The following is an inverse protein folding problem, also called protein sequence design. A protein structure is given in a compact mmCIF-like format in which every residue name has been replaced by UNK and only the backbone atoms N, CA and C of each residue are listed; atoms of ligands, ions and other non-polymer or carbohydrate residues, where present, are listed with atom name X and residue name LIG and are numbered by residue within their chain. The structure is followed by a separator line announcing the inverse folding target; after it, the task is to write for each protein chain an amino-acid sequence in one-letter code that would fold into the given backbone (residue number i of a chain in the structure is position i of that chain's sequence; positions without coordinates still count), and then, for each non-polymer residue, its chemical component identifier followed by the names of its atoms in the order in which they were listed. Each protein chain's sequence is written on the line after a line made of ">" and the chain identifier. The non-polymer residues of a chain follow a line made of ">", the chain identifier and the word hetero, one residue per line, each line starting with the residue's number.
data_IF_296906754478
#
_entry.id   IF_296906754478
#
_cell.length_a   1.000
_cell.length_b   1.000
_cell.length_c   1.000
_cell.angle_alpha   90.00
_cell.angle_beta   90.00
_cell.angle_gamma   90.00
#
_symmetry.space_group_name_H-M   'P 1'
#
loop_
_entity.id
_entity.type
_entity.pdbx_description
1 polymer ?
#
# COMPACT_ATOMS: atom_id res chain seq x y z
N UNK A 1 35.26 10.84 -25.50
CA UNK A 1 34.98 11.03 -23.97
C UNK A 1 34.25 12.69 -24.55
N UNK A 2 34.52 13.53 -25.86
CA UNK A 2 33.44 14.32 -26.12
C UNK A 2 31.81 13.67 -26.16
N UNK A 3 31.83 12.88 -26.64
CA UNK A 3 30.20 12.00 -26.91
C UNK A 3 30.01 11.72 -25.41
N UNK A 4 31.13 11.45 -24.40
CA UNK A 4 29.78 11.06 -22.98
C UNK A 4 29.54 12.04 -22.49
N UNK A 5 30.62 13.42 -22.82
CA UNK A 5 29.84 14.80 -22.19
C UNK A 5 28.42 15.32 -22.91
N UNK A 6 28.67 15.14 -24.12
CA UNK A 6 27.44 15.42 -24.51
C UNK A 6 26.18 14.45 -24.32
N UNK A 7 26.32 12.98 -24.20
CA UNK A 7 25.47 12.48 -23.81
C UNK A 7 24.74 12.41 -22.14
N UNK A 8 26.11 13.19 -21.30
CA UNK A 8 25.50 13.42 -20.12
C UNK A 8 24.78 14.52 -19.79
N UNK A 9 25.15 15.69 -20.67
CA UNK A 9 24.61 16.63 -20.17
C UNK A 9 23.25 16.91 -21.16
N UNK A 10 23.09 16.07 -22.40
CA UNK A 10 21.20 15.84 -23.10
C UNK A 10 20.62 15.00 -21.82
N UNK A 11 21.35 13.84 -21.09
CA UNK A 11 20.79 13.64 -20.05
C UNK A 11 20.11 14.58 -19.20
N UNK A 12 21.33 15.22 -18.48
CA UNK A 12 20.64 16.37 -17.27
C UNK A 12 19.68 17.36 -18.17
N UNK A 13 19.70 18.02 -19.32
CA UNK A 13 18.77 18.81 -19.85
C UNK A 13 17.15 18.68 -19.72
N UNK A 14 17.40 16.87 -20.30
CA UNK A 14 16.08 16.23 -20.35
C UNK A 14 15.10 16.04 -19.06
N UNK A 15 16.11 15.94 -18.05
CA UNK A 15 15.85 15.71 -16.15
C UNK A 15 15.05 17.20 -15.62
N UNK A 16 15.77 18.16 -16.48
CA UNK A 16 14.93 19.63 -16.08
C UNK A 16 13.70 19.95 -16.49
N UNK A 17 13.56 19.21 -17.85
CA UNK A 17 12.38 19.18 -18.49
C UNK A 17 11.44 18.59 -18.10
N UNK A 18 10.42 18.79 -17.44
CA UNK A 18 9.06 18.58 -16.76
C UNK A 18 8.15 17.37 -17.79
N UNK A 19 8.32 17.12 -18.69
CA UNK A 19 7.48 16.27 -19.18
C UNK A 19 6.70 14.72 -19.14
N UNK A 20 7.89 14.68 -18.00
CA UNK A 20 7.54 13.30 -17.15
C UNK A 20 8.12 14.10 -15.91
N UNK A 21 7.50 12.75 -15.27
CA UNK A 21 7.79 13.19 -13.76
C UNK A 21 9.24 12.76 -13.53
N UNK A 22 10.28 13.64 -12.80
CA UNK A 22 11.59 12.93 -12.79
C UNK A 22 12.22 12.25 -11.66
N UNK A 23 11.34 11.09 -11.59
CA UNK A 23 11.68 9.92 -10.71
C UNK A 23 12.99 9.48 -10.37
N UNK A 24 13.42 8.59 -9.56
CA UNK A 24 14.96 8.03 -9.13
C UNK A 24 15.59 6.99 -9.96
N UNK A 25 14.85 6.99 -10.69
CA UNK A 25 14.83 5.78 -12.14
C UNK A 25 15.51 6.31 -13.11
N UNK A 26 14.84 7.47 -13.88
CA UNK A 26 14.94 8.09 -14.70
C UNK A 26 16.19 8.97 -14.05
N UNK A 27 16.35 9.55 -13.13
CA UNK A 27 17.61 10.67 -12.13
C UNK A 27 18.42 9.80 -12.27
N UNK A 28 19.01 8.83 -11.72
CA UNK A 28 19.88 8.06 -10.95
C UNK A 28 21.05 7.12 -12.13
N UNK A 29 20.55 7.13 -13.33
CA UNK A 29 21.41 6.47 -14.65
C UNK A 29 22.62 7.57 -14.87
N UNK A 30 21.58 8.97 -15.38
CA UNK A 30 22.42 10.02 -15.51
C UNK A 30 23.62 10.76 -14.64
N UNK A 31 22.78 10.48 -13.11
CA UNK A 31 23.62 10.80 -12.09
C UNK A 31 25.11 10.26 -11.85
N UNK A 32 24.65 9.06 -12.26
CA UNK A 32 26.10 7.79 -11.88
C UNK A 32 26.72 7.91 -13.05
N UNK A 33 26.55 8.23 -14.61
CA UNK A 33 28.11 8.29 -15.86
C UNK A 33 28.12 9.73 -15.21
N UNK A 34 27.41 10.86 -14.59
CA UNK A 34 27.86 12.04 -14.10
C UNK A 34 29.30 11.90 -13.06
N UNK A 35 28.88 11.24 -11.98
CA UNK A 35 30.05 11.18 -10.97
C UNK A 35 31.16 10.17 -11.72
N UNK A 36 31.32 9.19 -12.13
CA UNK A 36 32.05 8.19 -12.73
C UNK A 36 33.20 9.39 -13.74
N UNK A 37 32.60 10.25 -14.51
CA UNK A 37 33.06 11.10 -15.46
C UNK A 37 33.83 12.25 -14.69
N UNK A 38 32.83 12.61 -13.47
CA UNK A 38 33.59 13.61 -12.70
C UNK A 38 34.62 12.93 -12.13
N UNK A 39 34.88 11.98 -11.01
CA UNK A 39 35.91 11.52 -10.64
C UNK A 39 37.22 10.67 -11.62
N UNK A 40 37.22 10.47 -12.92
CA UNK A 40 37.60 10.72 -13.83
C UNK A 40 38.16 11.78 -14.60
N UNK A 41 37.55 12.38 -14.54
CA UNK A 41 38.17 13.96 -15.12
C UNK A 41 39.25 14.95 -13.67
N UNK A 42 38.82 14.75 -12.56
CA UNK A 42 39.37 15.04 -11.62
C UNK A 42 41.13 14.31 -11.31
N UNK A 43 41.43 13.00 -12.04
CA UNK A 43 42.44 12.23 -11.77
C UNK A 43 42.94 12.70 -13.11
N UNK A 44 42.69 13.31 -13.82
CA UNK A 44 43.35 12.72 -15.84
C UNK A 44 43.74 14.30 -16.05
N UNK A 45 43.30 15.57 -15.62
CA UNK A 45 42.79 16.74 -16.30
C UNK A 45 43.27 18.05 -15.55
N UNK A 46 44.71 18.62 -15.68
CA UNK A 46 44.66 19.95 -14.72
C UNK A 46 43.83 21.47 -15.37
N UNK A 47 43.18 22.40 -14.87
CA UNK A 47 42.04 23.03 -14.81
C UNK A 47 43.28 23.86 -16.14
N UNK A 48 44.07 23.94 -16.27
CA UNK A 48 44.98 24.31 -17.19
C UNK A 48 45.01 24.01 -19.02
N UNK A 49 44.51 23.22 -19.27
CA UNK A 49 44.25 22.71 -20.28
C UNK A 49 43.17 22.32 -20.62
N UNK A 50 42.10 23.15 -20.63
CA UNK A 50 41.07 22.94 -21.26
C UNK A 50 40.57 24.01 -21.62
N UNK A 51 39.90 23.71 -22.78
CA UNK A 51 39.28 24.70 -23.61
C UNK A 51 37.92 25.50 -22.94
N UNK A 52 37.75 26.61 -23.10
CA UNK A 52 36.35 27.07 -22.46
C UNK A 52 34.94 26.62 -22.52
N UNK A 53 34.72 26.23 -24.00
CA UNK A 53 33.26 25.45 -23.53
C UNK A 53 33.47 23.79 -23.09
N UNK A 54 34.46 23.33 -22.77
CA UNK A 54 34.62 22.29 -22.31
C UNK A 54 34.74 22.55 -20.78
N UNK A 55 35.28 23.18 -20.29
CA UNK A 55 35.14 24.05 -18.91
C UNK A 55 34.28 24.28 -18.08
N UNK A 56 33.21 24.64 -19.08
CA UNK A 56 32.11 25.08 -18.75
C UNK A 56 30.91 23.71 -18.78
N UNK A 57 31.19 23.01 -19.29
CA UNK A 57 30.52 21.62 -19.66
C UNK A 57 30.77 20.98 -18.19
N UNK A 58 32.16 20.71 -18.30
CA UNK A 58 32.28 19.95 -17.00
C UNK A 58 31.76 20.74 -15.36
N UNK A 59 32.05 22.00 -15.76
CA UNK A 59 31.53 22.42 -14.10
C UNK A 59 30.04 22.55 -14.39
N UNK A 60 29.17 22.09 -15.24
CA UNK A 60 27.79 21.76 -15.19
C UNK A 60 27.76 20.38 -14.98
N UNK A 61 28.24 19.64 -15.18
CA UNK A 61 28.28 18.31 -14.71
C UNK A 61 28.82 18.15 -12.94
N UNK A 62 29.88 19.06 -12.81
CA UNK A 62 29.88 19.08 -11.36
C UNK A 62 29.18 19.25 -10.34
N UNK A 63 28.35 20.58 -11.21
CA UNK A 63 27.10 21.30 -10.43
C UNK A 63 26.19 20.31 -10.09
N UNK A 64 26.29 19.53 -11.47
CA UNK A 64 24.98 18.53 -10.91
C UNK A 64 25.39 17.55 -9.66
N UNK A 65 26.64 16.88 -10.28
CA UNK A 65 26.35 15.63 -8.98
C UNK A 65 26.66 16.43 -7.99
N UNK A 66 27.10 17.69 -7.21
CA UNK A 66 26.72 17.78 -5.93
C UNK A 66 25.59 18.70 -5.62
N UNK A 67 24.83 18.72 -6.48
CA UNK A 67 23.42 19.48 -6.29
C UNK A 67 22.19 17.98 -6.79
N UNK A 68 22.46 17.68 -7.16
CA UNK A 68 21.78 16.22 -7.69
C UNK A 68 20.25 16.22 -7.02
N UNK A 69 19.84 16.02 -5.27
CA UNK A 69 19.08 16.39 -4.98
C UNK A 69 18.12 17.37 -5.08
N UNK A 70 18.86 18.53 -4.78
CA UNK A 70 18.19 20.03 -4.75
C UNK A 70 17.65 20.19 -6.30
N UNK A 71 18.57 19.54 -7.27
CA UNK A 71 17.66 19.99 -8.91
C UNK A 71 16.62 19.23 -9.24
N UNK A 72 16.74 17.85 -8.74
CA UNK A 72 15.39 16.85 -8.20
C UNK A 72 14.16 17.82 -8.27
N UNK A 73 14.37 17.71 -6.60
CA UNK A 73 13.80 18.52 -5.94
C UNK A 73 12.85 19.66 -6.93
N UNK A 74 13.45 20.34 -7.12
CA UNK A 74 13.17 21.78 -8.48
C UNK A 74 12.91 20.93 -9.54
N UNK A 75 13.00 20.74 -10.40
CA UNK A 75 12.18 19.76 -11.50
C UNK A 75 10.82 18.69 -10.79
N UNK A 76 11.06 18.51 -9.94
CA UNK A 76 9.35 17.70 -9.18
C UNK A 76 8.55 19.10 -9.24
N UNK A 77 8.84 20.03 -8.28
CA UNK A 77 8.10 21.13 -8.06
C UNK A 77 7.49 21.88 -9.10
N UNK A 78 8.51 21.86 -10.16
CA UNK A 78 8.49 22.40 -11.99
C UNK A 78 7.36 21.51 -12.34
N UNK A 79 7.54 20.58 -12.31
CA UNK A 79 6.93 19.27 -12.87
C UNK A 79 5.13 19.46 -12.66
N UNK A 80 5.04 19.45 -11.27
CA UNK A 80 3.79 19.48 -10.51
C UNK A 80 3.08 21.15 -10.92
N UNK A 81 4.12 21.96 -11.09
CA UNK A 81 3.66 23.27 -11.25
C UNK A 81 2.66 23.16 -12.39
N UNK A 82 2.99 22.80 -13.50
CA UNK A 82 2.83 22.30 -15.25
C UNK A 82 1.73 21.49 -15.02
N UNK A 83 1.61 20.37 -14.49
CA UNK A 83 0.72 19.12 -14.31
C UNK A 83 -0.80 19.94 -13.31
N UNK A 84 -0.39 20.33 -12.28
CA UNK A 84 -1.98 20.51 -11.52
C UNK A 84 -2.85 20.92 -12.09
N UNK A 85 -2.37 22.07 -13.20
CA UNK A 85 -3.46 23.01 -13.63
C UNK A 85 -4.12 22.15 -15.04
N UNK A 86 -3.44 21.33 -15.49
CA UNK A 86 -3.72 20.74 -16.70
C UNK A 86 -4.58 19.60 -16.22
N UNK A 87 -4.80 18.82 -15.33
CA UNK A 87 -5.20 18.20 -14.98
C UNK A 87 -6.40 18.72 -13.30
N UNK A 88 -6.76 19.95 -13.42
CA UNK A 88 -7.54 20.43 -12.32
C UNK A 88 -9.01 19.84 -12.56
N UNK A 89 -9.91 19.86 -13.66
CA UNK A 89 -11.30 19.44 -13.44
C UNK A 89 -11.42 17.52 -13.57
N UNK A 90 -10.03 16.93 -13.68
CA UNK A 90 -9.79 15.75 -13.53
C UNK A 90 -9.61 15.59 -11.99
N UNK A 91 -8.78 16.47 -11.13
CA UNK A 91 -9.31 15.91 -9.77
C UNK A 91 -10.10 16.75 -9.06
N UNK A 92 -10.87 17.48 -10.01
CA UNK A 92 -12.27 18.19 -9.25
C UNK A 92 -13.38 17.22 -9.35
N UNK A 93 -13.37 16.37 -10.46
CA UNK A 93 -14.53 15.63 -10.73
C UNK A 93 -14.51 14.47 -10.55
N UNK A 94 -13.26 13.94 -9.89
CA UNK A 94 -12.74 12.17 -10.55
C UNK A 94 -13.43 11.78 -9.09
N UNK A 95 -13.70 12.73 -8.14
CA UNK A 95 -14.30 11.89 -6.89
C UNK A 95 -15.49 13.14 -6.28
N UNK A 96 -16.68 12.78 -5.64
CA UNK A 96 -17.71 13.09 -5.40
C UNK A 96 -17.43 14.88 -4.33
N UNK A 97 -16.19 14.74 -4.03
CA UNK A 97 -15.67 15.84 -3.15
C UNK A 97 -14.21 15.97 -4.01
N UNK A 98 -13.66 17.55 -4.56
CA UNK A 98 -12.58 17.40 -5.07
C UNK A 98 -11.21 16.88 -4.33
N UNK A 99 -10.29 15.97 -5.11
CA UNK A 99 -9.55 15.61 -4.14
C UNK A 99 -8.15 16.88 -3.43
N UNK A 100 -8.09 16.72 -2.23
CA UNK A 100 -6.95 17.76 -1.52
C UNK A 100 -5.49 18.24 -2.43
N UNK A 101 -4.58 19.01 -2.01
CA UNK A 101 -3.79 19.33 -2.88
C UNK A 101 -2.61 18.33 -2.67
N UNK A 102 -2.35 17.54 -1.43
CA UNK A 102 -1.31 16.52 -0.88
C UNK A 102 -1.54 15.20 -1.96
N UNK A 103 -3.20 15.05 -1.62
CA UNK A 103 -3.81 14.01 -2.61
C UNK A 103 -3.70 13.91 -3.97
N UNK A 104 -3.49 15.32 -4.85
CA UNK A 104 -3.04 15.54 -6.27
C UNK A 104 -1.69 15.67 -6.62
N UNK A 105 -0.52 16.13 -5.89
CA UNK A 105 1.15 15.86 -5.46
C UNK A 105 1.04 14.15 -5.57
N UNK A 106 0.38 13.70 -4.99
CA UNK A 106 0.82 11.82 -4.68
C UNK A 106 0.29 11.21 -5.79
N UNK A 107 -0.71 11.74 -6.30
CA UNK A 107 -0.98 10.94 -7.47
C UNK A 107 -0.21 11.15 -8.72
N UNK A 108 0.21 12.55 -8.99
CA UNK A 108 1.20 13.12 -10.06
C UNK A 108 2.76 12.30 -9.77
N UNK A 109 2.75 12.07 -8.35
CA UNK A 109 4.10 11.19 -8.31
C UNK A 109 4.44 9.90 -8.83
N UNK A 110 5.46 9.54 -9.86
CA UNK A 110 5.58 8.76 -10.92
C UNK A 110 6.99 7.71 -10.21
N UNK A 111 7.43 7.66 -8.55
CA UNK A 111 8.47 6.58 -8.12
C UNK A 111 8.35 4.91 -8.47
N UNK A 112 9.42 4.88 -8.41
CA UNK A 112 9.54 3.21 -7.85
C UNK A 112 8.39 2.29 -6.91
N UNK A 113 8.71 3.38 -5.44
CA UNK A 113 8.23 3.14 -4.85
C UNK A 113 7.52 4.33 -3.65
N UNK A 114 6.02 4.69 -3.91
CA UNK A 114 4.97 5.27 -3.32
C UNK A 114 4.67 5.17 -1.83
N UNK A 115 4.81 5.78 -0.90
CA UNK A 115 3.89 5.12 0.38
C UNK A 115 2.91 6.15 0.73
N UNK A 116 1.93 6.24 0.83
CA UNK A 116 1.01 7.14 1.34
C UNK A 116 0.77 6.67 3.02
N UNK A 117 0.92 7.68 3.27
CA UNK A 117 0.29 7.75 5.44
C UNK A 117 -1.08 8.49 4.87
N UNK A 118 -1.93 7.74 5.35
CA UNK A 118 -3.43 8.04 5.73
C UNK A 118 -4.27 7.53 6.84
N UNK A 119 -4.99 8.41 7.58
CA UNK A 119 -6.01 8.11 9.02
C UNK A 119 -6.85 7.43 7.89
N UNK A 120 -7.94 6.71 8.61
CA UNK A 120 -9.47 6.14 8.48
C UNK A 120 -10.27 7.74 7.80
N UNK A 121 -10.77 7.03 6.54
CA UNK A 121 -11.67 8.06 5.90
C UNK A 121 -11.04 9.09 5.46
N UNK A 122 -9.76 8.83 5.15
CA UNK A 122 -8.59 10.41 4.71
C UNK A 122 -8.83 10.13 3.12
N UNK A 123 -9.88 8.95 2.90
CA UNK A 123 -9.53 9.07 0.94
C UNK A 123 -8.57 8.41 0.45
N UNK A 124 -8.20 7.14 1.12
CA UNK A 124 -6.94 6.13 0.44
C UNK A 124 -7.13 5.39 -0.93
N UNK A 125 -8.38 4.94 -0.34
CA UNK A 125 -8.95 4.47 -1.82
C UNK A 125 -9.49 5.37 -3.30
N UNK A 126 -9.85 6.30 -2.93
CA UNK A 126 -9.93 7.51 -3.74
C UNK A 126 -9.02 8.23 -4.32
N UNK A 127 -7.64 7.82 -3.49
CA UNK A 127 -6.27 8.94 -4.59
C UNK A 127 -5.55 7.11 -5.22
N UNK A 128 -5.81 6.30 -4.58
CA UNK A 128 -5.40 5.37 -5.28
C UNK A 128 -6.02 4.69 -6.63
N UNK A 129 -7.53 4.55 -6.56
CA UNK A 129 -8.48 4.67 -7.73
C UNK A 129 -8.12 5.78 -8.73
N UNK A 130 -7.56 7.16 -8.38
CA UNK A 130 -7.35 8.09 -8.57
C UNK A 130 -6.31 8.50 -9.89
N UNK A 131 -5.42 7.38 -9.12
CA UNK A 131 -3.76 7.14 -9.70
C UNK A 131 -4.07 6.43 -10.49
N UNK A 132 -4.45 5.58 -10.31
CA UNK A 132 -4.47 4.22 -12.03
C UNK A 132 -5.52 4.83 -13.46
N UNK A 133 -6.96 5.90 -12.63
CA UNK A 133 -7.38 6.62 -13.55
C UNK A 133 -6.26 8.10 -14.52
N UNK A 134 -5.79 8.88 -13.38
CA UNK A 134 -4.55 9.31 -14.19
C UNK A 134 -3.42 8.69 -15.46
N UNK A 135 -2.79 7.65 -15.23
CA UNK A 135 -1.93 6.78 -15.36
C UNK A 135 -3.01 6.59 -16.79
N UNK A 136 -3.98 6.10 -16.62
CA UNK A 136 -4.89 5.61 -18.10
C UNK A 136 -4.80 6.67 -18.58
N UNK A 137 -5.55 7.67 -18.30
CA UNK A 137 -5.80 9.24 -19.24
C UNK A 137 -4.88 9.82 -19.58
N UNK A 138 -3.72 9.59 -19.29
CA UNK A 138 -2.52 10.64 -19.28
C UNK A 138 -1.27 9.30 -20.22
N UNK A 139 -1.87 8.56 -20.35
CA UNK A 139 -1.46 7.79 -21.30
C UNK A 139 -0.09 6.76 -21.14
N UNK A 140 0.38 7.00 -19.72
CA UNK A 140 1.35 6.78 -19.08
C UNK A 140 1.49 5.07 -19.24
N UNK A 141 0.54 4.62 -18.72
CA UNK A 141 0.44 3.11 -18.97
C UNK A 141 -1.28 2.45 -19.51
N UNK A 142 -1.06 1.60 -20.07
CA UNK A 142 -2.58 0.78 -20.36
C UNK A 142 -2.82 0.45 -18.83
N UNK A 143 -4.30 -0.12 -19.00
CA UNK A 143 -5.02 -0.94 -17.91
C UNK A 143 -4.38 -2.01 -18.30
N UNK A 144 -3.70 -2.70 -18.97
CA UNK A 144 -3.21 -4.27 -18.54
C UNK A 144 -1.58 -3.96 -17.77
N UNK A 145 -0.94 -2.83 -18.22
CA UNK A 145 0.00 -2.48 -17.08
C UNK A 145 0.12 -2.11 -15.93
N UNK A 146 -1.03 -1.75 -15.19
CA UNK A 146 -1.63 -1.53 -13.87
C UNK A 146 -2.13 -2.92 -13.31
N UNK A 147 -1.73 -3.17 -11.76
CA UNK A 147 -2.12 -4.17 -10.92
C UNK A 147 -2.62 -3.28 -9.38
N UNK A 148 -3.95 -3.58 -9.43
CA UNK A 148 -4.75 -3.03 -8.29
C UNK A 148 -4.64 -3.83 -7.21
N UNK A 149 -4.34 -4.21 -6.17
CA UNK A 149 -4.57 -5.38 -5.15
C UNK A 149 -5.29 -4.34 -3.70
N UNK A 150 -6.03 -5.00 -3.38
CA UNK A 150 -7.24 -4.78 -2.18
C UNK A 150 -6.87 -6.23 -1.24
N UNK A 151 -6.79 -6.22 0.00
CA UNK A 151 -6.84 -7.13 1.20
C UNK A 151 -8.51 -7.79 0.73
N UNK A 152 -9.76 -6.92 0.78
CA UNK A 152 -10.97 -7.52 0.40
C UNK A 152 -11.74 -7.84 -0.98
N UNK A 153 -12.35 -8.94 -0.55
CA UNK A 153 -13.17 -8.92 -2.25
C UNK A 153 -14.02 -8.12 -2.57
N UNK A 154 -14.87 -7.51 -1.26
CA UNK A 154 -16.04 -6.15 -1.84
C UNK A 154 -14.77 -4.99 -2.29
N UNK A 155 -13.88 -4.63 -1.15
CA UNK A 155 -12.76 -3.59 -1.58
C UNK A 155 -12.44 -3.30 -3.00
N UNK A 156 -11.90 -4.75 -3.65
CA UNK A 156 -11.07 -5.01 -5.12
C UNK A 156 -12.75 -4.93 -5.87
N UNK A 157 -13.90 -5.32 -5.79
CA UNK A 157 -14.91 -4.96 -6.61
C UNK A 157 -15.49 -3.32 -6.38
N UNK A 158 -15.53 -3.10 -5.41
CA UNK A 158 -15.55 -1.60 -5.15
C UNK A 158 -14.50 -0.47 -6.42
N UNK A 159 -13.30 -0.82 -5.93
CA UNK A 159 -12.10 -0.39 -6.57
C UNK A 159 -12.70 -0.72 -8.48
N UNK A 160 -12.76 -1.57 -8.58
CA UNK A 160 -13.05 -1.87 -10.04
C UNK A 160 -13.94 -0.85 -10.86
N UNK A 161 -15.41 -1.21 -10.29
CA UNK A 161 -16.34 -0.66 -10.28
C UNK A 161 -15.93 0.99 -10.51
N UNK A 162 -15.59 1.74 -9.40
CA UNK A 162 -15.30 3.02 -9.20
C UNK A 162 -14.13 3.62 -10.84
N UNK A 163 -13.59 2.62 -10.83
CA UNK A 163 -12.49 3.18 -11.84
C UNK A 163 -13.47 2.96 -13.58
N UNK A 164 -13.79 1.87 -13.51
CA UNK A 164 -15.01 1.75 -14.87
C UNK A 164 -15.86 3.14 -15.01
N UNK A 165 -16.48 3.33 -13.91
CA UNK A 165 -17.41 4.38 -13.55
C UNK A 165 -16.53 6.01 -14.04
N UNK A 166 -15.73 5.96 -13.54
CA UNK A 166 -15.03 7.74 -13.83
C UNK A 166 -13.57 7.48 -14.80
N UNK A 167 -13.33 6.55 -15.22
CA UNK A 167 -12.59 6.63 -16.20
C UNK A 167 -12.93 6.08 -17.69
N UNK A 168 -14.30 5.37 -17.41
CA UNK A 168 -14.87 4.25 -19.12
C UNK A 168 -14.02 3.49 -19.46
N UNK A 169 -12.71 2.96 -18.48
CA UNK A 169 -11.70 2.10 -19.22
C UNK A 169 -12.27 0.82 -17.98
N UNK A 170 -11.81 -0.71 -18.26
CA UNK A 170 -12.44 -1.43 -17.37
C UNK A 170 -10.68 -1.60 -16.81
N UNK A 171 -10.75 -1.67 -15.31
CA UNK A 171 -9.33 -2.14 -14.70
C UNK A 171 -10.22 -2.72 -13.47
N UNK A 172 -9.86 -4.45 -13.49
CA UNK A 172 -9.45 -5.34 -12.74
C UNK A 172 -8.82 -5.13 -11.32
N UNK A 173 -9.40 -4.65 -9.78
CA UNK A 173 -8.59 -5.13 -8.99
C UNK A 173 -9.40 -6.03 -8.63
N UNK A 174 -7.60 -6.74 -7.27
CA UNK A 174 -7.79 -8.34 -7.20
C UNK A 174 -7.56 -8.08 -5.83
N UNK A 175 -7.75 -9.24 -5.06
CA UNK A 175 -7.17 -9.61 -3.77
C UNK A 175 -6.04 -10.58 -4.18
N UNK A 176 -4.99 -10.90 -3.17
CA UNK A 176 -3.87 -11.10 -2.75
C UNK A 176 -3.65 -12.28 -3.64
N UNK A 177 -5.06 -13.25 -2.50
CA UNK A 177 -5.58 -14.74 -2.98
C UNK A 177 -5.78 -15.11 -4.43
N UNK A 178 -6.76 -13.81 -5.09
CA UNK A 178 -6.91 -14.07 -6.30
C UNK A 178 -5.85 -13.74 -7.42
N UNK A 179 -5.32 -13.44 -7.09
CA UNK A 179 -3.90 -13.13 -8.03
C UNK A 179 -2.95 -14.26 -7.97
N UNK A 180 -2.37 -14.53 -6.56
CA UNK A 180 -1.60 -16.27 -6.15
C UNK A 180 -2.15 -17.31 -6.68
N UNK A 181 -3.85 -17.48 -7.24
CA UNK A 181 -4.40 -18.52 -7.68
C UNK A 181 -4.13 -18.53 -9.13
N UNK A 182 -4.24 -17.71 -9.25
CA UNK A 182 -4.44 -17.55 -11.27
C UNK A 182 -2.36 -17.37 -11.72
N UNK A 183 -1.41 -16.82 -10.68
CA UNK A 183 0.12 -17.44 -10.83
C UNK A 183 -0.11 -18.68 -11.45
N UNK A 184 -0.68 -19.36 -9.88
CA UNK A 184 -0.17 -20.91 -9.61
C UNK A 184 -0.81 -21.49 -10.70
N UNK A 185 -2.37 -21.19 -11.70
CA UNK A 185 -3.06 -21.71 -12.46
C UNK A 185 -1.70 -21.47 -14.09
N UNK A 186 -1.05 -20.43 -13.94
CA UNK A 186 -0.43 -20.20 -15.01
C UNK A 186 0.39 -21.02 -15.13
N UNK A 187 1.64 -21.52 -14.02
CA UNK A 187 2.57 -21.99 -13.79
C UNK A 187 2.76 -23.61 -13.64
N UNK A 188 1.29 -24.02 -13.45
CA UNK A 188 1.09 -25.60 -13.37
C UNK A 188 -0.07 -26.05 -14.44
N UNK A 189 -0.26 -25.02 -15.45
CA UNK A 189 -1.21 -25.30 -16.58
C UNK A 189 -2.29 -25.58 -15.49
N UNK A 190 -2.83 -25.82 -15.01
CA UNK A 190 -4.43 -25.67 -14.62
C UNK A 190 -4.92 -24.86 -12.89
N UNK A 191 -5.80 -24.02 -12.57
CA UNK A 191 -6.07 -23.87 -11.18
C UNK A 191 -6.18 -24.83 -10.37
N UNK A 192 -5.81 -24.80 -8.99
CA UNK A 192 -5.63 -25.68 -8.06
C UNK A 192 -6.87 -26.04 -7.57
N UNK A 193 -7.24 -27.36 -6.99
CA UNK A 193 -8.47 -27.39 -6.35
C UNK A 193 -8.75 -27.10 -5.18
N UNK A 194 -9.53 -26.21 -4.76
CA UNK A 194 -10.01 -25.52 -3.25
C UNK A 194 -10.20 -26.51 -2.61
N UNK A 195 -9.78 -26.80 -1.42
CA UNK A 195 -10.47 -27.88 -0.34
C UNK A 195 -11.46 -27.43 0.15
N UNK A 196 -12.75 -28.44 0.20
CA UNK A 196 -14.09 -28.16 0.38
C UNK A 196 -14.29 -26.85 1.70
N UNK A 197 -13.52 -27.26 2.89
CA UNK A 197 -13.39 -26.44 4.07
C UNK A 197 -12.98 -25.08 3.49
N UNK A 198 -12.41 -24.78 2.44
CA UNK A 198 -12.10 -23.16 2.48
C UNK A 198 -13.35 -22.63 1.74
N UNK A 199 -14.46 -23.17 0.97
CA UNK A 199 -15.37 -22.62 0.44
C UNK A 199 -16.53 -22.47 0.91
N UNK A 200 -16.78 -23.74 1.96
CA UNK A 200 -18.08 -23.95 2.83
C UNK A 200 -17.85 -24.10 4.04
N UNK A 201 -18.97 -23.43 4.64
CA UNK A 201 -18.80 -22.63 6.42
C UNK A 201 -19.17 -24.32 7.06
N UNK A 202 -20.11 -25.01 6.48
CA UNK A 202 -20.20 -26.10 7.12
C UNK A 202 -18.74 -27.08 7.26
N UNK A 203 -18.47 -27.36 6.04
CA UNK A 203 -17.52 -28.30 5.76
C UNK A 203 -16.32 -27.96 6.74
N UNK A 204 -15.93 -26.38 7.08
CA UNK A 204 -15.31 -25.59 7.88
C UNK A 204 -15.23 -26.07 9.28
N UNK A 205 -16.47 -25.94 9.78
CA UNK A 205 -16.93 -26.36 10.97
C UNK A 205 -16.80 -27.71 11.67
N UNK A 206 -17.27 -28.38 10.17
CA UNK A 206 -17.00 -30.43 10.86
C UNK A 206 -15.69 -30.58 10.68
N UNK A 207 -14.78 -29.43 9.99
CA UNK A 207 -13.11 -30.26 10.27
C UNK A 207 -12.74 -29.56 11.49
N UNK A 208 -13.08 -28.54 11.86
CA UNK A 208 -12.60 -28.17 13.49
C UNK A 208 -12.96 -28.68 14.28
N UNK A 209 -14.49 -29.18 14.39
CA UNK A 209 -14.95 -30.12 15.28
C UNK A 209 -14.35 -31.67 15.43
N UNK A 210 -13.25 -32.14 14.75
CA UNK A 210 -12.62 -33.06 14.20
C UNK A 210 -11.47 -33.04 14.84
N UNK A 211 -10.71 -31.77 14.54
CA UNK A 211 -9.26 -31.60 14.78
C UNK A 211 -9.95 -31.58 16.48
N UNK A 212 -10.54 -30.84 17.15
CA UNK A 212 -10.94 -30.67 18.33
C UNK A 212 -11.15 -31.93 19.38
N UNK A 213 -11.80 -32.72 18.57
CA UNK A 213 -12.38 -34.26 19.43
C UNK A 213 -10.97 -35.06 19.24
N UNK A 214 -10.19 -34.58 18.16
CA UNK A 214 -8.98 -35.69 17.96
C UNK A 214 -7.71 -34.95 19.08
N UNK A 215 -7.42 -33.25 19.15
CA UNK A 215 -6.51 -33.06 20.22
C UNK A 215 -7.15 -33.28 21.32
N UNK A 216 -8.41 -33.25 21.94
CA UNK A 216 -9.41 -33.19 23.48
C UNK A 216 -8.61 -34.88 23.84
N UNK A 217 -8.86 -35.69 22.98
CA UNK A 217 -9.02 -37.14 23.17
C UNK A 217 -7.14 -37.46 23.12
N UNK A 218 -6.35 -36.87 22.47
CA UNK A 218 -4.75 -37.37 22.19
C UNK A 218 -3.95 -36.62 23.28
N UNK A 219 -4.09 -35.38 23.81
CA UNK A 219 -3.34 -34.56 24.12
C UNK A 219 -3.95 -33.92 25.58
N UNK A 220 -3.75 -34.50 26.61
CA UNK A 220 -3.97 -34.31 28.13
C UNK A 220 -3.92 -32.79 28.55
N UNK A 221 -3.10 -31.84 27.78
CA UNK A 221 -2.79 -30.54 28.44
C UNK A 221 -3.79 -29.60 27.63
N UNK A 222 -4.51 -30.04 26.26
CA UNK A 222 -5.62 -29.42 25.97
C UNK A 222 -6.84 -30.32 26.13
N UNK A 223 -7.01 -31.04 26.68
CA UNK A 223 -8.50 -31.67 27.75
C UNK A 223 -8.07 -30.54 28.68
N UNK A 224 -7.27 -30.77 30.21
CA UNK A 224 -7.00 -29.70 30.81
C UNK A 224 -7.22 -28.38 30.36
N UNK A 225 -6.86 -27.67 29.45
CA UNK A 225 -7.05 -26.46 29.67
C UNK A 225 -8.44 -25.97 28.57
N UNK A 226 -9.39 -26.89 27.81
CA UNK A 226 -10.55 -26.71 27.66
C UNK A 226 -11.47 -26.77 28.63
N UNK A 227 -11.21 -27.94 29.98
CA UNK A 227 -11.76 -28.13 31.41
C UNK A 227 -11.85 -26.74 32.09
N UNK A 228 -10.64 -26.30 31.89
CA UNK A 228 -10.29 -25.28 32.75
C UNK A 228 -10.93 -23.67 32.47
N UNK A 229 -10.95 -23.98 30.88
CA UNK A 229 -11.65 -22.47 30.43
C UNK A 229 -13.24 -22.75 30.80
N UNK A 230 -14.05 -23.50 30.52
CA UNK A 230 -15.57 -24.14 30.70
C UNK A 230 -16.01 -23.91 32.43
N UNK A 231 -14.67 -24.22 33.07
CA UNK A 231 -14.72 -23.96 34.68
C UNK A 231 -14.75 -23.00 35.51
N UNK A 232 -13.60 -22.16 34.60
CA UNK A 232 -13.15 -21.21 35.35
C UNK A 232 -13.67 -19.97 34.30
N UNK A 233 -13.42 -19.84 33.15
CA UNK A 233 -13.67 -18.83 32.21
C UNK A 233 -14.76 -18.39 31.32
N UNK A 234 -15.45 -19.59 31.59
CA UNK A 234 -16.72 -19.62 31.25
C UNK A 234 -17.96 -19.00 31.94
N UNK A 235 -17.98 -17.50 32.16
CA UNK A 235 -19.01 -16.81 33.18
C UNK A 235 -20.31 -17.44 32.31
N UNK A 236 -21.34 -18.31 33.80
CA UNK A 236 -22.72 -18.57 33.61
C UNK A 236 -23.54 -17.16 33.33
N UNK A 237 -24.02 -16.65 31.65
CA UNK A 237 -24.36 -15.73 32.03
C UNK A 237 -25.23 -15.62 30.16
N UNK A 238 -26.08 -14.43 30.43
CA UNK A 238 -27.14 -13.98 29.28
C UNK A 238 -25.96 -13.64 28.14
N UNK A 239 -26.14 -14.02 27.10
CA UNK A 239 -25.61 -13.37 25.52
C UNK A 239 -26.43 -12.20 25.38
N UNK A 240 -25.81 -11.33 24.18
CA UNK A 240 -26.44 -10.52 23.65
C UNK A 240 -27.85 -11.01 22.76
N UNK A 241 -27.81 -11.82 22.22
CA UNK A 241 -28.97 -12.79 21.84
C UNK A 241 -30.50 -13.49 22.64
N UNK A 242 -29.94 -13.30 24.15
CA UNK A 242 -30.92 -13.83 24.99
C UNK A 242 -31.65 -12.61 25.35
N UNK A 243 -31.48 -11.38 24.57
CA UNK A 243 -32.29 -10.09 24.73
C UNK A 243 -32.63 -9.56 23.76
N UNK A 244 -34.39 -8.77 24.06
CA UNK A 244 -34.77 -8.29 22.73
C UNK A 244 -34.55 -7.20 22.32
N UNK A 245 -33.45 -6.53 23.41
CA UNK A 245 -32.68 -4.88 23.29
C UNK A 245 -31.26 -5.18 23.74
N UNK A 246 -30.19 -4.53 22.80
CA UNK A 246 -29.38 -4.36 22.90
C UNK A 246 -28.67 -3.31 24.27
N UNK A 247 -30.03 -2.41 24.55
CA UNK A 247 -29.43 -1.79 26.19
C UNK A 247 -30.00 -2.92 27.10
N UNK A 248 -31.07 -3.75 27.15
CA UNK A 248 -31.58 -4.54 27.88
C UNK A 248 -29.92 -5.57 28.49
N UNK A 249 -29.39 -5.73 27.27
CA UNK A 249 -28.34 -6.82 27.78
C UNK A 249 -27.30 -5.83 28.47
N UNK A 250 -26.60 -4.79 28.21
CA UNK A 250 -25.70 -3.61 28.60
C UNK A 250 -26.30 -3.42 30.23
N UNK A 251 -27.76 -2.80 30.62
CA UNK A 251 -27.70 -2.87 31.43
C UNK A 251 -27.92 -4.08 32.96
N UNK A 252 -28.02 -5.09 31.99
CA UNK A 252 -27.75 -6.69 32.77
C UNK A 252 -26.31 -7.19 33.08
N UNK A 253 -25.42 -6.49 31.98
CA UNK A 253 -24.11 -7.08 32.47
C UNK A 253 -23.14 -5.79 32.89
N UNK A 254 -23.65 -4.27 33.52
CA UNK A 254 -23.49 -3.33 34.28
C UNK A 254 -23.40 -3.87 35.81
N UNK A 255 -24.80 -5.08 35.89
CA UNK A 255 -25.34 -5.49 37.12
C UNK A 255 -24.50 -6.56 37.89
N UNK A 256 -23.62 -7.59 36.64
CA UNK A 256 -22.78 -8.50 36.82
C UNK A 256 -21.58 -8.22 37.97
N UNK A 257 -20.84 -6.92 37.94
CA UNK A 257 -19.65 -6.46 38.53
C UNK A 257 -18.53 -7.72 37.93
N UNK A 258 -18.52 -7.64 36.78
CA UNK A 258 -17.45 -8.00 35.78
C UNK A 258 -15.82 -7.74 36.43
N UNK A 259 -15.58 -8.45 36.88
CA UNK A 259 -13.85 -8.14 37.43
C UNK A 259 -12.84 -9.40 36.72
N UNK A 260 -11.79 -8.84 36.06
CA UNK A 260 -10.28 -9.36 35.69
C UNK A 260 -9.84 -10.51 37.01
N UNK A 261 -8.90 -11.34 36.70
CA UNK A 261 -8.29 -12.19 37.57
C UNK A 261 -7.29 -11.41 38.62
N UNK A 262 -7.04 -10.01 37.90
CA UNK A 262 -6.44 -8.79 38.76
C UNK A 262 -7.57 -8.34 39.85
N UNK A 263 -8.55 -8.15 39.63
CA UNK A 263 -9.75 -7.91 40.32
C UNK A 263 -9.92 -6.39 39.84
N UNK A 264 -9.64 -5.66 38.37
CA UNK A 264 -10.14 -4.93 37.99
C UNK A 264 -11.49 -4.71 37.59
N UNK A 265 -12.12 -4.13 37.59
CA UNK A 265 -13.74 -3.90 37.34
C UNK A 265 -13.67 -3.68 35.42
N UNK A 266 -14.11 -4.72 34.77
CA UNK A 266 -14.59 -4.21 33.63
C UNK A 266 -16.09 -3.92 32.80
N UNK A 267 -15.88 -3.44 31.88
CA UNK A 267 -17.38 -3.13 31.55
C UNK A 267 -18.21 -4.50 30.42
N UNK A 268 -17.35 -5.03 29.57
CA UNK A 268 -17.82 -5.77 28.71
C UNK A 268 -17.25 -7.83 28.99
N UNK A 269 -17.84 -8.45 28.75
CA UNK A 269 -17.17 -9.69 28.66
C UNK A 269 -16.10 -10.20 27.47
N UNK A 270 -15.99 -8.85 26.48
CA UNK A 270 -14.80 -9.32 25.71
C UNK A 270 -13.61 -8.51 26.46
N UNK A 271 -13.93 -6.94 26.81
CA UNK A 271 -12.40 -6.45 27.70
C UNK A 271 -12.55 -7.49 28.93
N UNK A 272 -12.99 -8.29 29.61
CA UNK A 272 -13.12 -9.49 30.64
C UNK A 272 -11.63 -10.74 29.96
N UNK A 273 -12.04 -10.84 29.07
CA UNK A 273 -11.40 -11.77 28.32
C UNK A 273 -10.25 -11.21 27.86
N UNK A 274 -10.05 -10.62 26.80
CA UNK A 274 -9.00 -9.33 26.68
C UNK A 274 -7.95 -8.94 28.06
N UNK A 275 -8.33 -8.94 28.73
CA UNK A 275 -7.64 -8.29 29.88
C UNK A 275 -7.21 -9.51 30.78
N UNK A 276 -7.73 -10.68 31.04
CA UNK A 276 -7.07 -12.12 31.40
C UNK A 276 -6.54 -12.53 30.71
N UNK A 277 -6.96 -12.66 29.44
CA UNK A 277 -5.54 -13.16 28.57
C UNK A 277 -4.57 -12.27 28.55
N UNK A 278 -4.17 -11.30 28.48
CA UNK A 278 -3.05 -9.96 28.67
C UNK A 278 -1.97 -10.70 30.04
N UNK A 279 -3.59 -10.79 31.02
CA UNK A 279 -2.57 -11.14 31.85
C UNK A 279 -1.74 -12.47 31.89
N UNK A 280 -2.11 -13.51 31.20
CA UNK A 280 -1.68 -14.79 31.85
C UNK A 280 -0.38 -15.22 30.02
N UNK A 281 -0.16 -14.41 29.83
CA UNK A 281 0.82 -14.40 27.93
C UNK A 281 1.92 -12.88 28.47
#
# INVERSE_FOLDING_TARGET
>A
ERSTIDDILGGIAKLQEPSRYPSAYLYSPTLERAKALNSELLTKLPEEAMDGDVFDQIQTIQNFVQNAVVMRDQAIKKFETQQLPKWADFFDTFESNPLTPEQRTSILADEEAVTQLAGAGSGKTSVITAKAGYLIKSGIRQPEEILLLAFARDAAKEMSERIEERCGEPLEARTFHSLAYDIIGAVEGSKPALAAHATDDKAFMALIKEILRYLVHTIADVSKSIIGWFSYARLEGKTEWDFKKKHDYYTYVEKMDLRTLQGEQVKSFEELMIANWLFEN
#
